data_IF_285771502991
#
_entry.id   IF_285771502991
#
_cell.length_a   1.000
_cell.length_b   1.000
_cell.length_c   1.000
_cell.angle_alpha   90.00
_cell.angle_beta   90.00
_cell.angle_gamma   90.00
#
_symmetry.space_group_name_H-M   'P 1'
#
loop_
_entity.id
_entity.type
_entity.pdbx_description
1 polymer ?
#
# COMPACT_ATOMS: atom_id res chain seq x y z
N UNK A 1 12.22 7.03 1.37
CA UNK A 1 10.64 6.89 1.01
C UNK A 1 10.44 8.12 0.89
N UNK A 2 10.88 9.38 1.27
CA UNK A 2 10.60 10.63 1.36
C UNK A 2 10.27 11.36 -0.40
N UNK A 3 11.21 10.81 -1.02
CA UNK A 3 11.10 10.98 -2.76
C UNK A 3 10.08 10.95 -2.98
N UNK A 4 9.45 9.52 -2.96
CA UNK A 4 8.35 9.01 -3.66
C UNK A 4 7.56 9.41 -2.83
N UNK A 5 7.11 9.51 -1.67
CA UNK A 5 6.06 10.31 -0.88
C UNK A 5 5.80 11.60 -1.66
N UNK A 6 6.92 12.57 -1.61
CA UNK A 6 6.66 13.40 -2.78
C UNK A 6 5.75 13.87 -3.72
N UNK A 7 6.39 12.79 -4.60
CA UNK A 7 6.17 12.61 -5.93
C UNK A 7 4.36 12.31 -5.59
N UNK A 8 4.42 11.09 -4.70
CA UNK A 8 3.09 10.29 -5.41
C UNK A 8 2.11 11.05 -5.39
N UNK A 9 1.45 11.78 -4.58
CA UNK A 9 0.24 12.95 -4.68
C UNK A 9 0.28 13.84 -6.02
N UNK A 10 1.51 13.88 -6.78
CA UNK A 10 1.46 15.26 -7.90
C UNK A 10 1.35 14.54 -9.46
N UNK A 11 2.67 13.10 -8.90
CA UNK A 11 2.92 12.28 -10.40
C UNK A 11 3.00 10.92 -9.65
N UNK A 12 2.15 9.65 -9.64
CA UNK A 12 1.79 8.79 -9.16
C UNK A 12 2.52 7.79 -9.85
N UNK A 13 2.88 7.85 -11.74
CA UNK A 13 3.63 6.73 -12.75
C UNK A 13 4.82 7.44 -12.48
N UNK A 14 5.32 8.58 -12.45
CA UNK A 14 6.53 8.84 -11.36
C UNK A 14 6.94 8.03 -10.48
N UNK A 15 6.14 8.00 -9.76
CA UNK A 15 6.39 7.69 -8.08
C UNK A 15 6.64 6.35 -8.39
N UNK A 16 5.74 5.60 -9.01
CA UNK A 16 5.95 3.96 -9.38
C UNK A 16 7.17 3.93 -9.71
N UNK A 17 8.02 4.85 -11.51
CA UNK A 17 9.14 4.36 -12.03
C UNK A 17 9.97 4.22 -10.91
N UNK A 18 9.96 5.53 -10.25
CA UNK A 18 11.35 5.73 -9.23
C UNK A 18 11.28 4.42 -7.89
N UNK A 19 10.31 3.65 -7.71
CA UNK A 19 10.68 2.62 -7.01
C UNK A 19 10.84 1.28 -7.60
N UNK A 20 10.25 1.08 -9.00
CA UNK A 20 10.52 -0.09 -9.96
C UNK A 20 11.86 -0.22 -10.39
N UNK A 21 12.63 0.86 -10.65
CA UNK A 21 13.67 1.22 -10.83
C UNK A 21 14.91 1.30 -9.94
N UNK A 22 14.47 1.81 -8.34
CA UNK A 22 14.86 1.31 -7.05
C UNK A 22 15.09 -0.10 -6.36
N UNK A 23 14.29 -0.47 -6.88
CA UNK A 23 14.35 -2.13 -6.16
C UNK A 23 14.08 -3.15 -7.18
N UNK A 24 14.62 -3.02 -8.22
CA UNK A 24 14.55 -4.21 -9.23
C UNK A 24 12.99 -4.66 -9.54
N UNK A 25 11.90 -4.33 -9.22
CA UNK A 25 10.73 -4.00 -9.64
C UNK A 25 9.88 -4.64 -10.86
N UNK A 26 9.08 -5.53 -10.86
CA UNK A 26 8.37 -5.79 -12.21
C UNK A 26 7.20 -5.73 -11.77
N UNK A 27 6.62 -5.27 -12.90
CA UNK A 27 4.95 -4.67 -13.33
C UNK A 27 4.31 -6.34 -13.88
N UNK A 28 3.46 -6.69 -13.24
CA UNK A 28 3.22 -7.74 -13.51
C UNK A 28 1.37 -7.87 -13.21
N UNK A 29 0.66 -8.92 -13.67
CA UNK A 29 -0.73 -9.23 -13.21
C UNK A 29 -0.90 -10.26 -12.10
N UNK A 30 -2.47 -10.58 -11.76
CA UNK A 30 -2.31 -11.72 -10.43
C UNK A 30 -1.46 -12.93 -10.39
N UNK A 31 -1.39 -13.78 -10.96
CA UNK A 31 -0.85 -15.06 -11.32
C UNK A 31 0.62 -14.79 -11.52
N UNK A 32 1.33 -13.67 -12.42
CA UNK A 32 2.30 -13.10 -12.13
C UNK A 32 3.04 -12.79 -10.59
N UNK A 33 2.43 -12.24 -10.15
CA UNK A 33 2.40 -11.91 -8.33
C UNK A 33 2.77 -13.36 -7.52
N UNK A 34 1.69 -13.85 -8.14
CA UNK A 34 1.51 -15.26 -7.24
C UNK A 34 2.91 -16.27 -7.70
N UNK A 35 3.83 -16.18 -8.52
CA UNK A 35 5.08 -16.84 -8.90
C UNK A 35 5.67 -16.47 -8.13
N UNK A 36 5.71 -14.67 -8.38
CA UNK A 36 7.15 -14.21 -7.74
C UNK A 36 7.20 -14.20 -6.25
N UNK A 37 5.94 -14.14 -5.11
CA UNK A 37 5.54 -13.71 -3.55
C UNK A 37 5.18 -15.42 -3.18
N UNK A 38 4.81 -16.45 -3.77
CA UNK A 38 4.18 -17.56 -3.07
C UNK A 38 2.77 -17.69 -2.88
N UNK A 39 2.15 -16.16 -3.06
CA UNK A 39 0.62 -16.08 -2.72
C UNK A 39 0.00 -15.39 -3.02
N UNK A 40 -1.45 -15.27 -3.19
CA UNK A 40 -2.72 -14.44 -4.02
C UNK A 40 -2.33 -12.80 -2.92
N UNK A 41 -2.07 -11.92 -3.83
CA UNK A 41 -2.29 -10.74 -3.13
C UNK A 41 -3.30 -10.09 -2.84
N UNK A 42 -3.83 -9.34 -1.88
CA UNK A 42 -4.92 -9.40 -1.33
C UNK A 42 -5.74 -8.45 -2.26
N UNK A 43 -5.69 -7.66 -3.02
CA UNK A 43 -6.29 -7.07 -4.18
C UNK A 43 -6.27 -7.75 -4.84
N UNK A 44 -5.98 -9.13 -5.10
CA UNK A 44 -6.75 -9.94 -5.91
C UNK A 44 -7.89 -9.98 -6.27
N UNK A 45 -8.69 -9.90 -5.41
CA UNK A 45 -10.35 -10.10 -4.91
C UNK A 45 -11.23 -8.98 -5.06
N UNK A 46 -10.56 -7.66 -5.61
CA UNK A 46 -11.19 -6.52 -5.61
C UNK A 46 -10.79 -5.53 -4.94
N UNK A 47 -11.45 -4.62 -5.01
CA UNK A 47 -11.35 -3.29 -4.37
C UNK A 47 -12.36 -2.87 -4.07
N UNK A 48 -12.53 -1.74 -2.72
CA UNK A 48 -14.17 -1.35 -2.38
C UNK A 48 -15.01 -0.43 -3.62
N UNK A 49 -16.05 -0.15 -3.66
CA UNK A 49 -16.33 0.62 -4.47
C UNK A 49 -15.95 1.98 -4.34
N UNK A 50 -15.67 2.73 -5.65
CA UNK A 50 -15.26 3.74 -5.99
C UNK A 50 -13.85 4.14 -6.22
N UNK A 51 -12.72 2.70 -5.85
CA UNK A 51 -11.68 2.19 -6.25
C UNK A 51 -11.45 1.46 -7.78
N UNK A 52 -10.75 1.92 -8.49
CA UNK A 52 -10.16 0.97 -9.20
C UNK A 52 -8.76 0.33 -9.78
N UNK A 53 -7.92 -1.00 -9.62
CA UNK A 53 -6.78 -1.17 -9.54
C UNK A 53 -6.29 -0.73 -11.14
N UNK A 54 -5.40 0.14 -10.98
CA UNK A 54 -4.60 0.67 -12.02
C UNK A 54 -3.48 0.03 -12.29
N UNK A 55 -2.60 -0.55 -11.45
CA UNK A 55 -0.88 -1.88 -11.74
C UNK A 55 -0.56 -2.55 -10.27
N UNK A 56 -0.01 -3.45 -10.62
CA UNK A 56 0.43 -4.32 -9.80
C UNK A 56 2.02 -4.76 -10.17
N UNK A 57 2.48 -4.97 -9.15
CA UNK A 57 3.95 -4.80 -8.93
C UNK A 57 4.90 -5.47 -7.59
N UNK A 58 6.04 -5.96 -8.25
CA UNK A 58 6.67 -6.76 -7.10
C UNK A 58 7.76 -6.08 -7.05
N UNK A 59 8.35 -6.00 -5.95
CA UNK A 59 10.16 -5.09 -5.40
C UNK A 59 10.30 -5.96 -4.49
N UNK A 60 11.49 -5.74 -4.92
CA UNK A 60 12.50 -6.63 -4.39
C UNK A 60 12.99 -5.29 -3.17
N UNK A 61 12.60 -5.16 -1.92
CA UNK A 61 12.98 -4.35 -1.15
C UNK A 61 14.64 -5.30 -0.25
N UNK A 62 14.90 -4.34 0.44
CA UNK A 62 15.84 -4.72 1.25
C UNK A 62 15.33 -5.45 2.76
N UNK A 63 14.00 -5.38 2.99
CA UNK A 63 13.67 -6.22 4.06
C UNK A 63 12.96 -7.20 3.71
N UNK A 64 12.03 -7.22 2.28
CA UNK A 64 11.22 -8.63 1.88
C UNK A 64 11.20 -8.52 0.25
N UNK A 65 10.53 -9.22 -0.58
CA UNK A 65 9.64 -9.12 -1.21
C UNK A 65 8.57 -8.78 -1.24
N UNK A 66 8.17 -7.37 -2.05
CA UNK A 66 6.99 -6.55 -1.25
C UNK A 66 5.83 -6.17 -3.15
N UNK A 67 4.81 -6.76 -2.38
CA UNK A 67 3.71 -6.38 -3.63
C UNK A 67 2.93 -5.10 -3.44
N UNK A 68 3.34 -4.47 -4.65
CA UNK A 68 2.91 -2.92 -4.62
C UNK A 68 1.49 -2.86 -5.47
N UNK A 69 0.48 -2.15 -5.02
CA UNK A 69 -0.65 -2.15 -6.20
C UNK A 69 -1.16 -0.66 -5.80
N UNK A 70 -1.45 0.02 -7.07
CA UNK A 70 -1.53 1.38 -7.44
C UNK A 70 -2.93 1.38 -7.43
N UNK A 71 -3.67 2.02 -6.78
CA UNK A 71 -5.18 1.83 -6.87
C UNK A 71 -5.28 4.00 -6.91
N UNK A 72 -6.80 3.58 -8.08
CA UNK A 72 -7.09 4.90 -8.66
C UNK A 72 -8.32 5.05 -7.78
N UNK A 73 -8.82 5.96 -7.48
CA UNK A 73 -10.04 6.55 -7.05
C UNK A 73 -10.45 7.39 -8.12
N UNK A 74 -12.43 7.31 -7.75
CA UNK A 74 -13.28 8.15 -9.20
C UNK A 74 -13.00 9.11 -9.18
N UNK A 75 -12.11 10.08 -7.74
CA UNK A 75 -12.11 11.49 -8.32
C UNK A 75 -10.57 11.95 -8.82
N UNK A 76 -9.83 10.18 -9.45
CA UNK A 76 -8.56 10.74 -10.05
C UNK A 76 -7.45 10.52 -8.95
N UNK A 77 -7.81 10.61 -8.15
CA UNK A 77 -6.64 11.03 -7.17
C UNK A 77 -5.87 9.36 -6.39
N UNK A 78 -4.97 8.96 -6.13
CA UNK A 78 -4.21 7.81 -5.84
C UNK A 78 -3.75 7.40 -5.02
N UNK A 79 -4.30 5.95 -4.28
CA UNK A 79 -3.93 5.44 -2.76
C UNK A 79 -2.83 4.21 -4.04
N UNK A 80 -1.53 3.88 -2.72
CA UNK A 80 -0.65 2.79 -2.93
C UNK A 80 -0.71 1.69 -1.19
N UNK A 81 -1.07 0.65 -2.01
CA UNK A 81 -1.07 -0.23 -0.65
C UNK A 81 0.52 -1.43 -0.96
N UNK A 82 0.94 -1.88 -0.06
CA UNK A 82 1.94 -2.41 -0.02
C UNK A 82 1.82 -3.85 0.49
N UNK A 83 2.11 -4.48 0.49
CA UNK A 83 1.70 -6.17 1.05
C UNK A 83 3.26 -6.59 1.28
N UNK A 84 3.70 -7.01 2.36
CA UNK A 84 5.02 -7.06 3.12
C UNK A 84 4.82 -8.03 4.20
N UNK A 85 6.09 -8.82 4.60
CA UNK A 85 6.48 -9.38 6.08
C UNK A 85 6.99 -8.34 7.05
N UNK A 86 7.38 -7.27 6.91
CA UNK A 86 8.01 -6.43 7.77
C UNK A 86 6.96 -5.57 8.72
N UNK A 87 7.02 -5.81 9.70
CA UNK A 87 5.92 -5.29 10.71
C UNK A 87 6.71 -3.48 11.06
N UNK A 88 7.60 -3.44 10.54
CA UNK A 88 8.46 -1.91 11.02
C UNK A 88 7.93 -1.12 10.79
N UNK A 89 7.57 0.22 10.86
CA UNK A 89 7.36 1.51 10.00
C UNK A 89 8.52 2.36 9.82
N UNK A 90 9.73 1.51 9.89
CA UNK A 90 11.38 2.47 9.22
C UNK A 90 11.25 2.86 7.95
N UNK A 91 9.74 2.79 7.57
CA UNK A 91 9.59 3.01 5.92
C UNK A 91 9.81 4.77 6.05
N UNK A 92 9.06 5.37 7.13
CA UNK A 92 8.58 6.68 7.36
C UNK A 92 9.41 7.49 8.73
N UNK A 93 10.39 6.77 8.86
CA UNK A 93 11.73 7.71 9.52
C UNK A 93 11.10 8.31 11.05
N UNK A 94 11.63 9.40 11.21
CA UNK A 94 10.87 9.77 12.68
C UNK A 94 9.83 10.15 12.46
N UNK A 95 8.42 10.31 11.63
CA UNK A 95 7.35 10.97 11.21
C UNK A 95 6.44 10.51 12.42
N UNK A 96 6.03 11.50 12.61
CA UNK A 96 4.46 11.28 13.59
C UNK A 96 3.58 10.12 13.32
N UNK A 97 3.73 8.85 14.18
CA UNK A 97 2.81 7.76 14.46
C UNK A 97 1.63 8.68 15.35
N UNK A 98 0.48 7.42 15.52
CA UNK A 98 -0.29 7.35 16.65
C UNK A 98 -0.71 5.45 16.32
N UNK A 99 -1.47 5.13 17.41
CA UNK A 99 -2.25 4.10 17.28
C UNK A 99 -3.56 4.12 16.93
N UNK A 100 -4.65 3.77 16.03
CA UNK A 100 -5.98 4.16 15.76
C UNK A 100 -6.21 2.21 15.72
N UNK A 101 -8.04 2.16 16.25
CA UNK A 101 -8.70 0.92 15.82
C UNK A 101 -9.51 1.01 14.20
N UNK A 102 -8.88 0.69 13.05
CA UNK A 102 -9.70 1.02 12.05
C UNK A 102 -10.32 -0.27 11.31
N UNK A 103 -11.67 -0.24 11.76
CA UNK A 103 -12.65 -1.11 11.48
C UNK A 103 -12.38 -2.36 12.70
N UNK A 104 -11.76 -3.37 12.54
CA UNK A 104 -11.51 -4.29 13.20
C UNK A 104 -10.47 -4.63 13.86
N UNK A 105 -9.45 -3.59 12.91
CA UNK A 105 -7.96 -3.86 13.28
C UNK A 105 -6.92 -2.80 13.52
N UNK A 106 -6.33 -3.07 14.50
CA UNK A 106 -5.17 -2.04 14.97
C UNK A 106 -4.33 -1.62 14.30
N UNK A 107 -4.11 -0.26 13.77
CA UNK A 107 -3.64 0.20 13.06
C UNK A 107 -2.42 1.06 12.96
N UNK A 108 -1.47 1.45 12.45
CA UNK A 108 -0.44 2.57 13.04
C UNK A 108 -0.62 3.54 12.24
N UNK A 109 -0.81 4.46 12.16
CA UNK A 109 -1.15 5.94 11.04
C UNK A 109 -0.02 6.41 11.33
N UNK A 110 0.41 6.96 9.89
CA UNK A 110 1.68 7.89 10.11
C UNK A 110 1.10 9.47 8.94
N UNK A 111 1.40 10.43 10.09
CA UNK A 111 0.85 11.79 9.20
C UNK A 111 1.84 12.07 7.94
N UNK A 112 1.87 12.15 6.88
CA UNK A 112 2.43 12.57 5.77
C UNK A 112 2.28 13.83 5.46
N UNK A 113 1.38 14.80 6.11
CA UNK A 113 1.53 15.98 5.76
C UNK A 113 0.06 16.29 5.23
N UNK A 114 -0.38 16.20 4.32
CA UNK A 114 -1.46 16.04 3.02
C UNK A 114 -2.22 14.68 3.09
N UNK A 115 -2.05 13.55 3.67
CA UNK A 115 -2.31 12.31 3.54
C UNK A 115 -1.51 11.37 4.73
N UNK A 116 -2.64 10.60 5.06
CA UNK A 116 -1.80 9.55 5.89
C UNK A 116 -1.42 8.34 5.26
N UNK A 117 -0.19 7.79 6.04
CA UNK A 117 0.23 5.99 6.00
C UNK A 117 -0.57 5.55 6.58
N UNK A 118 -0.96 4.29 6.49
CA UNK A 118 -1.44 3.79 7.66
C UNK A 118 -1.16 1.86 7.18
N UNK A 119 -0.65 1.40 8.54
CA UNK A 119 -0.13 0.10 8.66
C UNK A 119 -1.05 -0.98 9.44
N UNK A 120 -1.31 -1.95 9.20
CA UNK A 120 -2.31 -3.05 9.68
C UNK A 120 -1.57 -4.39 9.43
N UNK A 121 -1.92 -5.25 10.49
CA UNK A 121 -1.92 -6.83 10.26
C UNK A 121 -2.90 -7.38 9.48
N UNK A 122 -2.79 -8.42 8.55
CA UNK A 122 -3.30 -8.68 7.21
C UNK A 122 -2.91 -10.80 7.43
N UNK A 123 -3.27 -11.05 8.42
CA UNK A 123 -2.98 -13.03 8.38
C UNK A 123 -1.54 -12.67 9.05
N UNK A 124 -0.65 -13.17 8.16
CA UNK A 124 0.99 -12.97 8.61
C UNK A 124 1.58 -12.24 8.27
N UNK A 125 1.04 -11.29 7.47
CA UNK A 125 1.32 -9.97 6.16
C UNK A 125 0.96 -8.77 7.05
N UNK A 126 1.71 -7.67 6.62
CA UNK A 126 1.43 -6.55 7.14
C UNK A 126 1.07 -5.92 5.73
N UNK A 127 -0.26 -5.00 5.73
CA UNK A 127 -0.49 -3.99 4.61
C UNK A 127 -0.49 -2.57 4.76
N UNK A 128 0.19 -2.04 3.92
CA UNK A 128 0.56 -0.06 4.17
C UNK A 128 0.02 0.09 3.26
N UNK A 129 -1.00 1.03 3.74
CA UNK A 129 -1.77 2.14 2.44
C UNK A 129 -1.12 3.30 3.00
N UNK A 130 -0.82 3.99 1.31
CA UNK A 130 0.13 5.27 1.48
C UNK A 130 -0.84 6.37 0.66
N UNK A 131 -1.18 7.43 1.17
CA UNK A 131 -2.01 8.33 0.57
C UNK A 131 -3.35 8.56 1.04
N UNK A 132 -3.71 7.76 1.76
CA UNK A 132 -5.36 7.67 2.77
C UNK A 132 -5.41 8.99 2.83
N UNK A 133 -6.96 9.62 2.93
CA UNK A 133 -7.57 10.64 3.19
C UNK A 133 -7.58 10.66 5.00
N UNK A 134 -8.07 9.67 5.20
CA UNK A 134 -8.55 9.41 6.66
C UNK A 134 -8.88 8.30 7.06
N UNK A 135 -8.74 8.17 8.71
CA UNK A 135 -9.30 7.11 9.63
C UNK A 135 -10.22 6.10 8.71
N UNK A 136 -11.08 7.11 7.94
CA UNK A 136 -12.75 6.42 7.54
C UNK A 136 -12.14 5.17 6.41
N UNK A 137 -11.56 6.01 5.72
CA UNK A 137 -10.87 5.29 4.21
C UNK A 137 -10.01 4.32 4.46
N UNK A 138 -9.13 4.19 5.86
CA UNK A 138 -8.57 2.99 6.37
C UNK A 138 -9.12 2.14 6.98
N UNK A 139 -10.38 2.29 7.80
CA UNK A 139 -11.53 1.67 7.79
C UNK A 139 -12.09 0.56 6.77
N UNK A 140 -12.37 1.92 6.08
CA UNK A 140 -13.18 1.11 4.88
C UNK A 140 -11.99 -0.44 3.98
N UNK A 141 -11.16 0.16 4.33
CA UNK A 141 -9.84 -0.63 3.30
C UNK A 141 -9.89 -2.11 3.87
N UNK A 142 -9.56 -1.96 5.70
CA UNK A 142 -9.43 -3.01 6.44
C UNK A 142 -10.68 -3.34 6.08
N UNK A 143 -11.75 -3.21 6.48
CA UNK A 143 -13.14 -4.09 6.28
C UNK A 143 -13.50 -4.92 4.92
N UNK A 144 -13.13 -4.21 3.82
CA UNK A 144 -13.10 -4.63 2.58
C UNK A 144 -12.19 -5.93 2.43
N UNK A 145 -11.31 -5.53 2.63
CA UNK A 145 -9.78 -6.63 2.70
C UNK A 145 -9.92 -7.71 3.66
N UNK A 146 -10.36 -7.67 4.61
CA UNK A 146 -10.20 -8.32 5.65
C UNK A 146 -11.39 -9.95 5.10
N UNK A 147 -12.67 -9.24 3.85
CA UNK A 147 -13.42 -10.61 3.82
C UNK A 147 -12.63 -11.53 2.21
N UNK A 148 -11.12 -11.01 2.37
CA UNK A 148 -10.61 -11.69 0.65
C UNK A 148 -9.44 -12.52 1.26
#
# INVERSE_FOLDING_TARGET
>A
MDDYLQKLPNDPDAAEQMLLTKYDGEKVDADGAVKLVGYRPIVSSGLPEGYSLASTSVLKMPCCTCVKAVCKRSDGSTLVLFEHDDEETAWFGDRRQSMATCGDKDCCLVDLDSSIAATWKQGTRSVTAVGVRDQDEVAKLVTWLDKS
#
